data_IF_607354122404
#
_entry.id   IF_607354122404
#
_cell.length_a   1.000
_cell.length_b   1.000
_cell.length_c   1.000
_cell.angle_alpha   90.00
_cell.angle_beta   90.00
_cell.angle_gamma   90.00
#
_symmetry.space_group_name_H-M   'P 1'
#
loop_
_entity.id
_entity.type
_entity.pdbx_description
1 polymer ?
#
# COMPACT_ATOMS: atom_id res chain seq x y z
N UNK A 1 -2.18 33.92 24.29
CA UNK A 1 -1.64 33.92 23.71
C UNK A 1 -1.27 33.09 23.17
N UNK A 2 -1.26 33.32 23.18
CA UNK A 2 -1.14 33.08 22.55
C UNK A 2 -0.78 31.99 22.19
N UNK A 3 -0.76 32.62 22.15
CA UNK A 3 -0.77 32.15 21.25
C UNK A 3 -0.81 31.74 21.11
N UNK A 4 -0.86 32.05 21.06
CA UNK A 4 -0.66 31.25 20.69
C UNK A 4 -0.71 31.11 20.27
N UNK A 5 -0.29 31.10 19.64
CA UNK A 5 -0.41 30.54 19.35
C UNK A 5 -0.56 30.25 18.82
N UNK A 6 -0.06 30.22 18.75
CA UNK A 6 -0.46 29.82 18.42
C UNK A 6 0.00 28.90 17.52
N UNK A 7 -0.15 28.89 17.56
CA UNK A 7 -0.50 28.08 16.74
C UNK A 7 0.18 27.68 15.84
N UNK A 8 -0.18 27.62 16.19
CA UNK A 8 -0.13 26.94 15.56
C UNK A 8 0.00 26.57 14.90
N UNK A 9 -0.81 26.55 15.15
CA UNK A 9 -0.13 25.77 14.16
C UNK A 9 -0.94 25.55 13.88
N UNK A 10 -0.69 25.13 13.93
CA UNK A 10 -1.13 24.99 13.23
C UNK A 10 -1.86 24.86 13.20
N UNK A 11 -2.06 24.96 13.59
CA UNK A 11 -2.28 24.76 13.31
C UNK A 11 -3.83 25.01 12.52
N UNK A 12 -3.91 24.70 12.53
CA UNK A 12 -4.02 24.46 11.61
C UNK A 12 -4.76 23.86 11.68
N UNK A 13 -4.78 24.54 11.23
CA UNK A 13 -5.77 23.34 11.75
C UNK A 13 -5.61 22.35 11.63
N UNK A 14 -5.70 22.40 12.09
CA UNK A 14 -4.57 21.35 11.69
C UNK A 14 -5.09 19.82 11.23
N UNK A 15 -4.48 19.35 9.54
CA UNK A 15 -4.55 18.33 9.30
C UNK A 15 -4.17 16.77 10.40
N UNK A 16 -4.77 16.28 10.37
CA UNK A 16 -4.03 14.65 11.34
C UNK A 16 -2.38 14.75 10.86
N UNK A 17 -1.44 13.92 11.34
CA UNK A 17 0.13 13.65 10.59
C UNK A 17 -0.58 12.86 9.31
N UNK A 18 0.05 13.24 8.42
CA UNK A 18 -0.09 12.44 7.14
C UNK A 18 1.20 11.14 7.46
N UNK A 19 0.50 10.02 7.49
CA UNK A 19 1.42 8.54 7.78
C UNK A 19 2.27 8.81 6.55
N UNK A 20 3.47 8.67 6.85
CA UNK A 20 4.66 8.22 5.56
C UNK A 20 4.34 7.06 4.94
N UNK A 21 4.88 6.92 3.57
CA UNK A 21 4.60 5.47 3.07
C UNK A 21 6.06 5.09 3.55
N UNK A 22 6.02 3.43 3.72
CA UNK A 22 7.10 2.82 4.27
C UNK A 22 7.09 1.71 3.22
N UNK A 23 6.06 1.75 2.27
CA UNK A 23 6.59 0.33 0.92
C UNK A 23 6.89 1.61 -0.06
N UNK A 24 7.58 0.58 -1.14
CA UNK A 24 7.15 1.77 -2.43
C UNK A 24 7.11 0.69 -3.67
N UNK A 25 6.77 1.53 -4.68
CA UNK A 25 6.74 0.15 -5.74
C UNK A 25 7.82 -0.70 -6.26
N UNK A 26 7.14 -2.03 -6.49
CA UNK A 26 8.22 -3.06 -6.68
C UNK A 26 8.59 -3.65 -5.50
N UNK A 27 8.20 -2.97 -4.01
CA UNK A 27 8.57 -3.86 -3.46
C UNK A 27 7.55 -5.09 -3.42
N UNK A 28 7.90 -6.64 -2.80
CA UNK A 28 7.22 -7.23 -2.04
C UNK A 28 6.70 -7.21 -0.72
N UNK A 29 5.80 -7.47 -0.22
CA UNK A 29 4.90 -7.32 0.91
C UNK A 29 3.76 -8.59 1.27
N UNK A 30 3.28 -8.87 2.17
CA UNK A 30 2.54 -9.74 2.73
C UNK A 30 1.87 -9.52 3.80
N UNK A 31 0.50 -9.92 3.70
CA UNK A 31 -0.70 -9.59 4.46
C UNK A 31 -0.41 -10.07 5.66
N UNK A 32 -0.91 -9.20 7.23
CA UNK A 32 -0.26 -9.44 8.31
C UNK A 32 -1.03 -10.35 8.82
N UNK A 33 -2.23 -10.53 8.62
CA UNK A 33 -3.15 -11.50 8.96
C UNK A 33 -3.43 -12.52 7.95
N UNK A 34 -4.06 -12.20 6.63
CA UNK A 34 -4.29 -12.99 5.45
C UNK A 34 -3.62 -13.84 4.84
N UNK A 35 -3.55 -14.95 4.18
CA UNK A 35 -2.73 -15.46 3.76
C UNK A 35 -2.26 -14.92 2.08
N UNK A 36 -2.19 -13.55 1.54
CA UNK A 36 -1.57 -13.32 0.34
C UNK A 36 -0.45 -12.77 0.23
N UNK A 37 0.40 -12.62 -0.65
CA UNK A 37 1.35 -11.79 -1.13
C UNK A 37 1.56 -11.03 -2.35
N UNK A 38 2.29 -9.91 -2.58
CA UNK A 38 1.83 -9.37 -3.62
C UNK A 38 3.02 -8.34 -3.45
N UNK A 39 3.20 -7.82 -4.94
CA UNK A 39 4.01 -6.92 -5.59
C UNK A 39 3.51 -5.40 -5.77
N UNK A 40 3.68 -4.50 -5.19
CA UNK A 40 3.16 -2.86 -4.87
C UNK A 40 3.81 -2.56 -6.30
N UNK A 41 2.38 -1.98 -7.16
CA UNK A 41 2.45 -1.19 -8.50
C UNK A 41 1.50 0.44 -8.57
N UNK A 42 1.18 0.36 -7.57
CA UNK A 42 0.70 2.01 -6.97
C UNK A 42 0.68 2.24 -5.86
N UNK A 43 1.09 3.47 -5.13
CA UNK A 43 0.62 4.12 -3.81
C UNK A 43 -0.83 5.21 -3.58
N UNK A 44 -1.59 5.05 -2.92
CA UNK A 44 -2.45 6.07 -2.57
C UNK A 44 -1.90 7.05 -1.52
N UNK A 45 -1.39 7.96 -1.49
CA UNK A 45 -1.29 8.88 0.24
C UNK A 45 -2.00 8.58 0.85
N UNK A 46 -3.49 8.28 1.09
CA UNK A 46 -4.63 8.42 1.94
C UNK A 46 -5.66 7.43 0.65
N UNK A 47 -6.67 7.32 1.95
CA UNK A 47 -7.43 6.29 0.93
C UNK A 47 -8.30 6.90 -0.20
N UNK A 48 -8.27 6.45 -1.32
CA UNK A 48 -8.57 6.62 -2.58
C UNK A 48 -9.93 5.54 -3.41
N UNK A 49 -10.50 5.05 -2.58
CA UNK A 49 -11.49 3.89 -3.22
C UNK A 49 -12.77 4.65 -2.77
N UNK A 50 -13.97 3.94 -3.36
CA UNK A 50 -15.57 4.45 -3.03
C UNK A 50 -15.70 4.01 -1.92
N UNK A 51 -16.83 4.63 -1.20
CA UNK A 51 -17.19 4.46 0.17
C UNK A 51 -18.03 3.46 0.06
N UNK A 52 -18.41 2.91 -1.10
CA UNK A 52 -19.21 1.39 -0.98
C UNK A 52 -17.88 -0.02 -0.37
N UNK A 53 -17.29 0.76 -1.03
CA UNK A 53 -15.68 -0.50 -1.03
C UNK A 53 -15.53 -0.52 0.35
N UNK A 54 -15.42 0.57 0.86
CA UNK A 54 -14.93 0.67 2.04
C UNK A 54 -16.07 -0.23 3.50
N UNK A 55 -17.39 0.35 3.02
CA UNK A 55 -18.18 0.05 4.31
C UNK A 55 -18.02 -1.52 3.57
N UNK A 56 -18.13 -2.05 2.17
CA UNK A 56 -17.89 -3.69 2.52
C UNK A 56 -17.24 -4.53 3.49
N UNK A 57 -15.66 -3.83 3.86
CA UNK A 57 -15.40 -4.54 4.86
C UNK A 57 -16.05 -4.35 5.77
N UNK A 58 -16.11 -5.66 6.53
CA UNK A 58 -16.48 -5.88 8.26
C UNK A 58 -15.95 -5.19 9.24
N UNK A 59 -17.06 -4.03 10.10
CA UNK A 59 -16.57 -3.03 10.85
C UNK A 59 -15.65 -3.43 11.96
N UNK A 60 -15.14 -4.25 11.76
CA UNK A 60 -14.12 -4.99 13.20
C UNK A 60 -12.60 -4.81 12.06
N UNK A 61 -12.84 -4.87 10.64
CA UNK A 61 -11.65 -5.21 10.31
C UNK A 61 -11.01 -3.64 9.61
N UNK A 62 -12.08 -2.83 9.78
CA UNK A 62 -11.30 -1.55 8.82
C UNK A 62 -10.87 -0.57 9.18
N UNK A 63 -9.62 -0.62 7.92
CA UNK A 63 -8.35 0.42 8.37
C UNK A 63 -8.66 1.49 8.31
N UNK A 64 -7.88 2.80 8.85
CA UNK A 64 -8.18 4.32 9.15
C UNK A 64 -7.72 4.67 7.69
N UNK A 65 -8.65 5.20 7.24
CA UNK A 65 -8.15 6.14 6.03
C UNK A 65 -7.42 7.32 5.77
N UNK A 66 -6.87 7.68 6.95
CA UNK A 66 -5.69 8.24 6.78
C UNK A 66 -4.18 7.85 6.86
N UNK A 67 -4.35 7.13 6.13
CA UNK A 67 -2.65 6.48 5.84
C UNK A 67 -2.47 5.90 4.45
N UNK A 68 -1.45 5.44 3.77
CA UNK A 68 -0.98 5.08 2.83
C UNK A 68 -1.80 4.15 2.50
N UNK A 69 -2.41 3.63 0.93
CA UNK A 69 -3.17 2.47 0.93
C UNK A 69 -2.06 2.13 -0.57
N UNK A 70 -2.23 0.87 -0.56
CA UNK A 70 -1.24 0.18 -1.72
C UNK A 70 -2.13 -1.17 -2.80
N UNK A 71 -1.63 -0.67 -4.02
CA UNK A 71 -2.59 -1.84 -4.94
C UNK A 71 -1.25 -2.56 -5.39
N UNK A 72 -1.56 -3.44 -5.07
CA UNK A 72 -0.85 -5.14 -5.36
C UNK A 72 -1.02 -6.54 -6.47
N UNK A 73 -0.28 -6.29 -7.27
CA UNK A 73 -0.38 -7.50 -7.92
C UNK A 73 -0.41 -8.82 -7.28
N UNK A 74 -1.08 -9.25 -6.77
CA UNK A 74 -1.31 -10.16 -5.50
C UNK A 74 -1.51 -11.87 -5.71
N UNK A 75 -1.12 -12.81 -5.07
CA UNK A 75 -1.09 -14.13 -4.94
C UNK A 75 -1.36 -14.73 -3.90
N UNK A 76 -2.23 -15.76 -3.92
CA UNK A 76 -2.54 -16.73 -2.99
C UNK A 76 -2.20 -17.98 -3.39
N UNK A 77 -2.16 -19.66 -2.42
CA UNK A 77 -1.90 -20.35 -2.47
C UNK A 77 -2.86 -20.93 -3.85
N UNK A 78 -3.75 -20.23 -4.35
CA UNK A 78 -4.75 -20.68 -5.35
C UNK A 78 -5.11 -19.94 -6.72
N UNK A 79 -4.26 -18.39 -6.71
CA UNK A 79 -5.16 -17.77 -7.54
C UNK A 79 -4.13 -16.67 -7.58
N UNK A 80 -3.88 -15.61 -8.85
CA UNK A 80 -3.69 -14.12 -8.82
C UNK A 80 -4.57 -13.16 -8.76
N UNK A 81 -4.50 -12.01 -8.49
CA UNK A 81 -5.89 -10.83 -8.45
C UNK A 81 -5.05 -9.68 -8.21
N UNK A 82 -5.94 -8.81 -8.09
CA UNK A 82 -5.41 -7.28 -7.58
C UNK A 82 -6.20 -7.05 -6.22
N UNK A 83 -5.45 -6.82 -5.37
CA UNK A 83 -5.60 -6.26 -3.99
C UNK A 83 -5.47 -4.86 -3.76
N UNK A 84 -6.47 -4.04 -2.66
CA UNK A 84 -5.88 -2.77 -2.49
C UNK A 84 -6.31 -2.79 -0.47
N UNK A 85 -4.71 -2.56 0.38
CA UNK A 85 -4.56 -2.63 1.25
C UNK A 85 -3.77 -1.76 2.06
N UNK A 86 -4.35 -1.76 3.42
CA UNK A 86 -3.76 0.02 4.28
C UNK A 86 -2.65 -0.50 4.33
N UNK A 87 -1.83 0.61 4.37
CA UNK A 87 -0.45 0.40 4.87
C UNK A 87 -0.20 -0.58 6.32
N UNK A 88 -1.21 0.21 7.68
CA UNK A 88 -1.18 -1.12 8.92
C UNK A 88 -1.22 -2.27 8.94
N UNK A 89 -1.73 -3.06 7.62
CA UNK A 89 -2.03 -4.64 7.28
C UNK A 89 -0.97 -5.09 6.02
N UNK A 90 0.06 -4.22 6.37
CA UNK A 90 1.65 -5.09 5.09
C UNK A 90 2.65 -4.64 6.22
N UNK A 91 3.42 -6.10 5.98
CA UNK A 91 4.73 -6.04 6.16
C UNK A 91 5.71 -6.72 4.72
N UNK A 92 7.07 -6.31 5.07
CA UNK A 92 7.97 -6.35 3.77
C UNK A 92 7.78 -8.33 4.03
N UNK A 93 7.57 -8.53 2.75
CA UNK A 93 8.33 -9.83 2.57
C UNK A 93 9.36 -10.39 2.48
N UNK A 94 10.10 -10.94 2.72
CA UNK A 94 11.32 -11.51 2.86
C UNK A 94 12.03 -12.72 2.43
N UNK A 95 10.94 -13.57 2.03
CA UNK A 95 11.01 -14.70 1.22
C UNK A 95 11.74 -14.64 0.42
N UNK A 96 12.25 -13.65 -0.71
CA UNK A 96 13.18 -13.39 -1.83
C UNK A 96 12.43 -14.00 -3.20
N UNK A 97 11.39 -14.74 -2.46
CA UNK A 97 11.06 -15.15 -3.88
C UNK A 97 9.80 -14.70 -4.59
N UNK A 98 9.85 -15.23 -5.88
CA UNK A 98 9.16 -14.34 -6.73
C UNK A 98 7.54 -14.34 -6.89
N UNK A 99 6.67 -13.59 -6.83
CA UNK A 99 5.70 -13.15 -7.29
C UNK A 99 5.11 -14.41 -8.31
N UNK A 100 3.67 -14.65 -8.33
CA UNK A 100 3.17 -15.49 -9.50
C UNK A 100 1.72 -14.82 -10.04
N UNK A 101 1.78 -13.74 -10.41
CA UNK A 101 1.35 -12.78 -10.81
C UNK A 101 1.65 -12.37 -12.29
N UNK A 102 0.52 -12.96 -13.44
CA UNK A 102 0.45 -12.90 -15.32
C UNK A 102 0.73 -11.23 -15.52
N UNK A 103 0.57 -10.23 -14.43
CA UNK A 103 0.47 -9.37 -15.03
C UNK A 103 1.97 -8.22 -14.63
N UNK A 104 2.81 -9.29 -13.97
CA UNK A 104 4.22 -8.73 -13.75
C UNK A 104 5.28 -8.65 -14.80
N UNK A 105 5.35 -9.35 -15.87
CA UNK A 105 6.35 -9.45 -16.95
C UNK A 105 6.18 -8.37 -17.82
N UNK A 106 4.58 -7.56 -17.60
CA UNK A 106 4.14 -6.29 -18.29
C UNK A 106 4.89 -4.84 -17.50
N UNK A 107 4.64 -4.56 -16.61
CA UNK A 107 5.08 -3.76 -15.63
C UNK A 107 6.67 -3.83 -14.92
N UNK A 108 7.63 -4.98 -14.81
CA UNK A 108 8.30 -4.94 -13.89
C UNK A 108 9.22 -5.70 -14.67
N UNK A 109 10.54 -5.30 -14.48
CA UNK A 109 11.90 -6.28 -14.92
C UNK A 109 11.82 -7.33 -13.76
N UNK A 110 12.92 -8.49 -13.61
CA UNK A 110 12.78 -9.88 -12.63
C UNK A 110 12.87 -8.90 -11.45
N UNK A 111 12.39 -10.03 -10.49
CA UNK A 111 13.60 -9.91 -9.06
C UNK A 111 14.73 -9.81 -9.20
N UNK A 112 14.77 -8.87 -8.32
CA UNK A 112 16.26 -8.41 -7.84
C UNK A 112 16.47 -8.04 -6.61
N UNK A 113 17.12 -9.02 -5.42
CA UNK A 113 17.73 -8.16 -4.39
C UNK A 113 16.38 -7.53 -3.36
N UNK A 114 15.40 -8.79 -3.84
CA UNK A 114 14.49 -8.76 -3.09
C UNK A 114 12.65 -7.69 -3.12
N UNK A 115 13.29 -7.13 -4.41
CA UNK A 115 12.20 -6.20 -5.39
C UNK A 115 12.33 -5.99 -6.81
N UNK A 116 11.09 -5.66 -6.96
CA UNK A 116 10.93 -5.49 -8.56
C UNK A 116 11.49 -3.93 -9.16
N UNK A 117 11.58 -3.98 -10.12
CA UNK A 117 12.42 -3.00 -10.71
C UNK A 117 11.56 -2.70 -11.90
N UNK A 118 10.79 -1.15 -11.78
CA UNK A 118 9.61 -1.08 -12.95
C UNK A 118 10.44 -0.75 -14.00
N UNK A 119 9.26 -1.09 -15.19
CA UNK A 119 9.85 -1.02 -16.64
C UNK A 119 10.29 0.38 -16.85
N UNK A 120 11.38 0.33 -17.43
CA UNK A 120 11.64 2.22 -17.92
C UNK A 120 10.25 2.55 -18.65
N UNK A 121 9.79 1.94 -19.26
CA UNK A 121 8.47 2.41 -20.28
C UNK A 121 7.44 2.84 -19.39
N UNK A 122 7.40 2.65 -17.82
CA UNK A 122 6.19 3.08 -16.85
C UNK A 122 7.02 3.83 -16.21
N UNK A 123 8.28 4.25 -15.70
CA UNK A 123 9.08 5.13 -15.31
C UNK A 123 8.53 6.61 -15.43
N UNK A 124 8.85 7.78 -14.74
CA UNK A 124 8.05 9.25 -14.60
C UNK A 124 9.25 9.68 -14.24
#
# INVERSE_FOLDING_TARGET
MNASPLTPPSTDPVAPPIAHARFSIGDVVRHRMLDFRGVIFDVDPVFANSEEWYLAIPEDFRPRKDQPFYHLLAENTESSYVAYVSQQNLVHDDSEEPVEHPAIAGLFDRLDDGRYGLKREHRH
#
